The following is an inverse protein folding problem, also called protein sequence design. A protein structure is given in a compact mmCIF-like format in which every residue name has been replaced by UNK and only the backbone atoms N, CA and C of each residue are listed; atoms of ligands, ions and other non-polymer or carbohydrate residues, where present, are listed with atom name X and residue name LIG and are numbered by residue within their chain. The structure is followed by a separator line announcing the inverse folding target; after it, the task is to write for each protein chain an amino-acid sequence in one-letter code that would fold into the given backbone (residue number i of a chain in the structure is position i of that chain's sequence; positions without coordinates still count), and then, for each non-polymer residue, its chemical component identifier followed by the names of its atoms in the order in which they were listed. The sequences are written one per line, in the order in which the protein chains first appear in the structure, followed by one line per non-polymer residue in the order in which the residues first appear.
data_IF_009625567047
#
_entry.id   IF_009625567047
#
_cell.length_a   1.000
_cell.length_b   1.000
_cell.length_c   1.000
_cell.angle_alpha   90.00
_cell.angle_beta   90.00
_cell.angle_gamma   90.00
#
_symmetry.space_group_name_H-M   'P 1'
#
loop_
_entity.id
_entity.type
_entity.pdbx_description
1 polymer ?
#
# COMPACT_ATOMS: atom_id res chain seq x y z
N UNK A 1 15.15 -17.56 -6.91
CA UNK A 1 15.14 -15.94 -6.55
C UNK A 1 13.67 -15.88 -5.71
N UNK A 2 13.62 -15.60 -3.76
CA UNK A 2 12.83 -15.57 -3.00
C UNK A 2 12.36 -14.16 -3.29
N UNK A 3 11.11 -13.46 -3.65
CA UNK A 3 10.89 -12.56 -3.66
C UNK A 3 11.28 -11.98 -1.45
N UNK A 4 11.88 -10.98 -1.51
CA UNK A 4 12.38 -11.32 0.09
C UNK A 4 11.64 -11.84 1.07
N UNK A 5 11.54 -12.33 1.64
CA UNK A 5 11.01 -12.38 3.17
C UNK A 5 10.34 -11.25 3.88
N UNK A 6 8.93 -11.14 3.11
CA UNK A 6 7.92 -10.14 3.77
C UNK A 6 7.59 -10.80 4.77
N UNK A 7 7.41 -10.17 6.04
CA UNK A 7 7.00 -10.61 7.41
C UNK A 7 5.84 -10.96 7.62
N UNK A 8 4.61 -10.39 6.47
CA UNK A 8 3.38 -11.30 6.05
C UNK A 8 3.34 -12.60 5.85
N UNK A 9 4.39 -12.99 4.70
CA UNK A 9 4.46 -13.84 4.14
C UNK A 9 4.98 -15.13 5.20
N UNK A 10 5.41 -15.20 6.37
CA UNK A 10 5.54 -15.57 7.29
C UNK A 10 4.44 -15.65 8.32
N UNK A 11 3.55 -15.12 8.44
CA UNK A 11 2.52 -15.21 8.92
C UNK A 11 1.33 -15.44 8.67
N UNK A 12 1.16 -15.33 7.25
CA UNK A 12 0.49 -16.05 6.94
C UNK A 12 0.28 -17.12 6.49
N UNK A 13 1.47 -18.09 6.53
CA UNK A 13 1.35 -19.50 6.12
C UNK A 13 0.32 -20.38 7.26
N UNK A 14 0.64 -19.53 8.40
CA UNK A 14 -0.27 -20.12 9.51
C UNK A 14 -1.80 -19.20 9.36
N UNK A 15 -2.16 -18.52 8.66
CA UNK A 15 -3.40 -18.32 8.92
C UNK A 15 -4.04 -18.41 7.72
N UNK A 16 -3.25 -18.47 6.47
CA UNK A 16 -4.05 -18.58 5.01
C UNK A 16 -5.41 -19.26 4.82
N UNK A 17 -4.73 -20.66 5.90
CA UNK A 17 -5.62 -21.95 5.53
C UNK A 17 -6.96 -21.72 6.18
N UNK A 18 -7.23 -20.90 6.99
CA UNK A 18 -8.76 -20.27 7.81
C UNK A 18 -9.38 -19.40 6.92
N UNK A 19 -8.70 -18.53 6.51
CA UNK A 19 -8.72 -18.16 5.38
C UNK A 19 -9.41 -18.22 4.00
N UNK A 20 -8.51 -19.17 3.64
CA UNK A 20 -9.21 -20.08 2.52
C UNK A 20 -10.56 -20.83 2.70
N UNK A 21 -10.67 -21.82 3.57
CA UNK A 21 -12.42 -22.35 4.40
C UNK A 21 -13.18 -21.17 4.33
N UNK A 22 -12.68 -20.16 5.38
CA UNK A 22 -13.81 -18.93 4.89
C UNK A 22 -14.01 -18.38 3.83
N UNK A 23 -13.38 -18.16 2.72
CA UNK A 23 -13.41 -17.71 1.78
C UNK A 23 -14.59 -18.93 1.16
N UNK A 24 -13.95 -20.15 0.82
CA UNK A 24 -14.85 -21.16 0.72
C UNK A 24 -16.52 -21.29 0.40
N UNK A 25 -16.45 -21.34 2.19
CA UNK A 25 -17.87 -21.21 2.75
C UNK A 25 -18.84 -19.46 2.23
N UNK A 26 -18.04 -18.58 1.97
CA UNK A 26 -18.46 -17.73 1.52
C UNK A 26 -19.08 -17.67 0.19
N UNK A 27 -18.59 -18.13 -0.81
CA UNK A 27 -18.54 -18.59 -2.29
C UNK A 27 -19.76 -19.69 -2.21
N UNK A 28 -19.58 -20.50 -1.34
CA UNK A 28 -20.75 -21.27 -1.25
C UNK A 28 -22.18 -20.62 -1.16
N UNK A 29 -22.08 -19.96 -0.10
CA UNK A 29 -23.17 -19.26 0.62
C UNK A 29 -24.05 -18.32 -0.78
N UNK A 30 -22.63 -17.41 -1.54
CA UNK A 30 -22.78 -16.58 -2.28
C UNK A 30 -23.96 -17.02 -3.41
N UNK A 31 -23.54 -18.22 -4.22
CA UNK A 31 -23.64 -19.40 -5.43
C UNK A 31 -25.26 -19.86 -4.64
N UNK A 32 -26.05 -20.09 -3.82
CA UNK A 32 -26.72 -20.28 -2.98
C UNK A 32 -27.86 -19.16 -2.74
N UNK A 33 -27.52 -17.90 -3.26
CA UNK A 33 -28.18 -16.91 -2.48
C UNK A 33 -28.42 -16.61 -0.86
N UNK A 34 -27.69 -17.06 -0.20
CA UNK A 34 -27.65 -17.04 0.93
C UNK A 34 -26.83 -15.83 1.99
N UNK A 35 -26.94 -15.46 3.32
CA UNK A 35 -26.40 -14.27 3.46
C UNK A 35 -24.76 -15.08 3.90
N UNK A 36 -23.85 -14.00 3.34
CA UNK A 36 -22.23 -14.39 3.55
C UNK A 36 -21.75 -14.42 5.08
N UNK A 37 -21.67 -15.55 5.47
CA UNK A 37 -20.86 -15.69 6.73
C UNK A 37 -19.70 -14.77 7.59
N UNK A 38 -19.10 -15.21 6.85
CA UNK A 38 -17.81 -14.25 6.87
C UNK A 38 -16.71 -13.16 6.60
N UNK A 39 -16.25 -11.86 7.06
CA UNK A 39 -15.47 -10.99 7.05
C UNK A 39 -14.18 -11.25 6.38
N UNK A 40 -13.47 -11.94 7.55
CA UNK A 40 -11.89 -12.41 7.25
C UNK A 40 -11.86 -13.56 6.47
N UNK A 41 -11.60 -12.96 5.09
CA UNK A 41 -10.70 -14.26 3.88
C UNK A 41 -9.91 -13.24 3.53
N UNK A 42 -9.24 -14.86 2.84
CA UNK A 42 -8.04 -14.52 1.62
C UNK A 42 -8.01 -12.93 1.22
N UNK A 43 -9.15 -12.79 0.41
CA UNK A 43 -9.76 -11.31 -0.37
C UNK A 43 -9.82 -10.39 0.51
N UNK A 44 -10.04 -10.70 1.87
CA UNK A 44 -10.06 -9.51 2.73
C UNK A 44 -9.11 -8.58 2.93
N UNK A 45 -7.64 -9.23 2.78
CA UNK A 45 -6.37 -8.76 3.06
C UNK A 45 -6.17 -8.20 1.93
N UNK A 46 -5.97 -8.90 1.11
CA UNK A 46 -4.84 -8.82 -0.93
C UNK A 46 -6.30 -7.30 -0.96
N UNK A 47 -7.24 -7.29 -1.10
CA UNK A 47 -8.26 -6.45 -1.70
C UNK A 47 -8.55 -5.21 -1.18
N UNK A 48 -8.48 -5.02 0.09
CA UNK A 48 -8.71 -3.94 1.19
C UNK A 48 -7.60 -3.28 1.90
N UNK A 49 -6.92 -4.04 2.42
CA UNK A 49 -5.90 -4.46 3.72
C UNK A 49 -4.80 -3.63 2.95
N UNK A 50 -4.04 -4.04 1.98
CA UNK A 50 -2.91 -4.16 1.32
C UNK A 50 -2.59 -3.37 -0.47
N UNK A 51 -3.65 -2.03 -0.38
CA UNK A 51 -3.34 -1.31 -1.67
C UNK A 51 -1.83 -0.96 -1.93
N UNK A 52 -1.68 -1.22 -3.01
CA UNK A 52 -0.12 -1.06 -3.24
C UNK A 52 0.98 -2.14 -2.61
N UNK A 53 0.68 -3.19 -2.22
CA UNK A 53 1.33 -4.01 -1.70
C UNK A 53 1.63 -4.04 -0.01
N UNK A 54 2.25 -4.56 0.71
CA UNK A 54 2.34 -4.61 2.03
C UNK A 54 2.68 -3.46 2.27
N UNK A 55 1.85 -3.00 3.54
CA UNK A 55 2.13 -1.32 4.11
C UNK A 55 0.83 -0.66 3.35
N UNK A 56 0.39 -0.89 2.48
CA UNK A 56 -0.76 -0.16 1.79
C UNK A 56 -0.27 1.18 1.40
N UNK A 57 0.94 0.52 0.30
CA UNK A 57 1.82 1.86 -0.33
C UNK A 57 1.00 2.39 -1.24
N UNK A 58 0.19 1.96 -1.79
CA UNK A 58 -0.46 3.08 -2.89
C UNK A 58 -0.09 4.67 -2.52
N UNK A 59 -1.12 5.19 -1.52
CA UNK A 59 -1.39 6.38 -0.83
C UNK A 59 0.30 6.85 -1.13
N UNK A 60 1.92 6.10 -0.59
CA UNK A 60 3.11 6.91 -0.70
C UNK A 60 3.37 7.10 -1.71
N UNK A 61 3.22 5.96 -2.83
CA UNK A 61 3.31 6.07 -4.72
C UNK A 61 3.05 7.80 -4.94
N UNK A 62 1.95 7.43 -4.47
CA UNK A 62 0.75 8.78 -5.31
C UNK A 62 1.25 10.13 -5.01
N UNK A 63 1.82 10.48 -3.93
CA UNK A 63 2.57 11.47 -2.87
C UNK A 63 4.26 11.48 -4.26
N UNK A 64 4.66 10.79 -4.23
CA UNK A 64 6.17 10.65 -4.63
C UNK A 64 5.89 11.04 -6.33
N UNK A 65 4.92 10.37 -7.25
CA UNK A 65 4.49 11.25 -8.47
C UNK A 65 4.04 12.45 -8.48
N UNK A 66 3.20 12.70 -7.60
CA UNK A 66 2.58 14.43 -7.72
C UNK A 66 3.13 15.42 -6.89
N UNK A 67 4.10 15.18 -5.85
CA UNK A 67 4.76 16.12 -4.42
C UNK A 67 5.66 15.81 -3.91
N UNK A 68 6.77 14.93 -4.67
CA UNK A 68 8.37 14.93 -4.48
C UNK A 68 8.96 16.47 -5.16
N UNK A 69 9.76 16.98 -4.11
CA UNK A 69 10.76 17.85 -3.92
C UNK A 69 12.32 16.48 -4.30
N UNK A 70 12.22 16.11 -3.87
CA UNK A 70 13.86 15.63 -4.15
C UNK A 70 13.71 14.53 -5.69
N UNK A 71 15.00 14.33 -5.93
CA UNK A 71 14.98 13.65 -7.21
C UNK A 71 14.87 12.51 -7.43
N UNK A 72 15.67 11.86 -6.25
CA UNK A 72 15.30 10.54 -5.97
C UNK A 72 13.95 10.00 -5.58
N UNK A 73 13.09 10.63 -4.67
CA UNK A 73 11.43 10.27 -4.67
C UNK A 73 10.76 10.33 -5.90
N UNK A 74 11.18 11.38 -6.80
CA UNK A 74 10.23 11.91 -7.89
C UNK A 74 10.84 10.32 -8.92
N UNK A 75 12.04 9.95 -9.06
CA UNK A 75 12.81 8.63 -9.76
C UNK A 75 12.00 7.93 -9.15
N UNK A 76 11.55 7.02 -7.82
CA UNK A 76 11.11 6.18 -7.58
C UNK A 76 9.95 5.85 -7.97
N UNK A 77 9.02 6.80 -7.86
CA UNK A 77 7.42 6.87 -7.84
C UNK A 77 7.32 6.64 -9.23
N UNK A 78 8.10 7.37 -10.34
CA UNK A 78 7.62 7.02 -11.47
C UNK A 78 7.88 5.02 -11.71
N UNK A 79 9.26 4.70 -11.01
CA UNK A 79 9.29 3.28 -11.30
C UNK A 79 8.20 2.23 -10.26
N UNK A 80 7.66 2.67 -9.13
CA UNK A 80 6.86 1.98 -8.57
C UNK A 80 5.86 2.30 -8.80
N UNK A 81 5.15 3.15 -9.28
CA UNK A 81 3.58 3.31 -10.03
C UNK A 81 3.23 2.32 -10.41
N UNK A 82 3.75 1.62 -11.54
CA UNK A 82 2.97 0.60 -12.25
C UNK A 82 2.66 -0.28 -11.40
N UNK A 83 3.69 -1.18 -10.95
CA UNK A 83 3.90 -2.19 -9.85
C UNK A 83 2.23 -2.00 -8.48
N UNK A 84 2.64 -0.60 -8.01
CA UNK A 84 1.56 -0.35 -6.91
C UNK A 84 0.19 -0.55 -7.47
N UNK A 85 0.00 -0.13 -8.56
CA UNK A 85 -1.46 -0.24 -9.18
C UNK A 85 -2.02 -1.76 -9.31
N UNK A 86 -0.97 -2.67 -8.88
CA UNK A 86 -1.08 -3.83 -9.10
C UNK A 86 -0.86 -4.47 -7.79
N UNK A 87 -0.83 -3.90 -7.09
CA UNK A 87 -0.30 -4.11 -5.68
C UNK A 87 1.00 -4.97 -5.42
N UNK A 88 1.79 -4.73 -6.43
CA UNK A 88 2.97 -5.07 -6.32
C UNK A 88 4.11 -3.82 -5.47
N UNK A 89 4.67 -4.55 -4.30
CA UNK A 89 5.47 -3.48 -3.02
C UNK A 89 6.78 -3.60 -3.65
N UNK A 90 7.60 -4.29 -4.26
CA UNK A 90 9.26 -5.06 -4.29
C UNK A 90 9.54 -3.59 -5.11
N UNK A 91 9.15 -2.57 -6.26
CA UNK A 91 10.14 -1.70 -6.42
C UNK A 91 9.86 -0.65 -5.11
N UNK A 92 9.13 -0.14 -4.07
CA UNK A 92 9.34 0.58 -2.81
C UNK A 92 10.36 -0.56 -2.07
N UNK A 93 10.15 -1.51 -2.06
CA UNK A 93 11.02 -2.19 -0.47
C UNK A 93 12.31 -2.00 -0.84
N UNK A 94 12.63 -2.20 -2.27
CA UNK A 94 13.87 -1.96 -2.72
C UNK A 94 14.51 -0.71 -2.77
N UNK A 95 13.65 0.44 -3.24
CA UNK A 95 13.61 1.57 -3.33
C UNK A 95 14.04 2.20 -1.84
N UNK A 96 13.54 2.33 -0.99
CA UNK A 96 13.54 2.52 0.43
C UNK A 96 13.31 1.29 1.37
N UNK A 97 14.20 1.02 2.28
CA UNK A 97 14.21 0.23 3.46
C UNK A 97 12.65 1.09 4.91
N UNK A 98 11.41 0.28 3.64
CA UNK A 98 10.65 0.88 4.31
C UNK A 98 10.39 0.43 5.77
N UNK A 99 11.06 -0.99 6.16
CA UNK A 99 10.72 -1.09 7.52
C UNK A 99 11.88 -0.97 8.75
N UNK A 100 13.31 -0.51 8.17
CA UNK A 100 14.31 -0.12 9.29
C UNK A 100 14.57 1.32 9.06
N UNK A 101 13.88 2.11 8.29
CA UNK A 101 13.27 3.86 8.31
C UNK A 101 12.36 4.11 9.30
N UNK A 102 13.16 5.12 10.16
CA UNK A 102 12.37 5.11 10.95
C UNK A 102 10.90 6.05 11.59
N UNK A 103 10.91 7.02 9.36
CA UNK A 103 10.00 7.38 8.91
C UNK A 103 8.98 6.78 8.58
N UNK A 104 9.28 5.60 8.33
CA UNK A 104 8.03 4.94 7.27
C UNK A 104 7.84 4.12 7.69
N UNK A 105 8.46 3.49 8.88
CA UNK A 105 8.24 2.13 9.84
C UNK A 105 6.90 2.32 10.30
N UNK A 106 6.76 3.68 11.30
CA UNK A 106 5.37 3.89 12.13
C UNK A 106 3.92 3.56 11.24
N UNK A 107 4.23 5.21 9.62
CA UNK A 107 3.63 4.49 8.65
C UNK A 107 2.34 3.28 7.97
N UNK A 108 3.58 2.18 8.31
CA UNK A 108 3.66 0.98 7.39
C UNK A 108 2.94 -0.07 8.31
N UNK A 109 3.23 -0.03 9.43
CA UNK A 109 2.72 -0.67 10.35
C UNK A 109 1.03 -0.23 11.03
N UNK A 110 0.91 1.46 10.96
CA UNK A 110 -0.05 1.68 11.58
C UNK A 110 -1.35 1.91 10.11
N UNK A 111 -1.23 2.03 9.07
CA UNK A 111 -2.03 2.41 7.55
C UNK A 111 -2.53 0.58 7.91
N UNK A 112 -2.13 -0.51 7.68
CA UNK A 112 -2.74 -1.45 7.56
C UNK A 112 -3.80 -2.06 8.62
N UNK A 113 -3.21 -1.40 10.21
CA UNK A 113 -4.08 -1.64 11.40
C UNK A 113 -5.14 -0.76 11.21
N UNK A 114 -5.23 0.31 10.68
CA UNK A 114 -6.77 1.61 10.12
C UNK A 114 -6.96 0.61 9.48
N UNK A 115 -6.73 0.36 8.37
CA UNK A 115 -7.73 -0.50 7.19
C UNK A 115 -8.23 -1.40 7.42
N UNK A 116 -7.62 -2.21 8.62
CA UNK A 116 -8.65 -3.74 9.17
C UNK A 116 -9.76 -3.25 9.87
N UNK A 117 -9.59 -2.68 10.98
CA UNK A 117 -10.60 -2.10 11.78
C UNK A 117 -11.62 -1.11 11.09
N UNK A 118 -11.19 0.03 10.10
CA UNK A 118 -12.27 0.47 9.12
C UNK A 118 -13.44 -0.59 7.97
N UNK A 119 -12.42 -1.36 7.28
CA UNK A 119 -12.91 -2.61 6.74
C UNK A 119 -13.68 -2.93 7.25
N UNK A 120 -13.24 -3.50 8.56
CA UNK A 120 -13.82 -4.89 9.65
C UNK A 120 -15.20 -4.24 10.06
N UNK A 121 -15.31 -3.23 10.71
CA UNK A 121 -16.15 -2.22 10.98
C UNK A 121 -17.10 -2.04 10.17
N UNK A 122 -17.30 -1.77 9.03
CA UNK A 122 -17.97 -1.06 7.81
C UNK A 122 -18.86 -2.14 7.02
N UNK A 123 -17.67 -3.91 7.14
CA UNK A 123 -18.59 -4.60 6.73
C UNK A 123 -19.37 -5.72 8.15
N UNK A 124 -18.84 -5.09 9.37
CA UNK A 124 -20.03 -5.89 10.25
C UNK A 124 -20.83 -4.91 10.72
N UNK A 125 -21.21 -4.18 10.11
CA UNK A 125 -22.63 -2.91 10.56
C UNK A 125 -23.64 -3.10 9.53
N UNK A 126 -22.79 -3.79 8.13
CA UNK A 126 -23.22 -4.32 6.71
C UNK A 126 -23.51 -2.77 6.15
N UNK A 127 -22.26 -1.95 6.12
CA UNK A 127 -22.48 -0.75 5.39
C UNK A 127 -22.01 -0.98 4.48
N UNK A 128 -20.93 -1.70 4.35
CA UNK A 128 -20.00 -2.74 3.35
C UNK A 128 -20.68 -3.93 2.69
N UNK A 129 -20.96 -4.84 1.73
CA UNK A 129 -21.28 -6.21 1.77
C UNK A 129 -20.23 -6.76 1.49
N UNK A 130 -19.72 -7.84 2.43
CA UNK A 130 -18.78 -9.11 2.81
C UNK A 130 -18.04 -9.63 1.54
N UNK A 131 -17.01 -10.13 1.47
CA UNK A 131 -16.41 -10.48 0.01
C UNK A 131 -17.03 -12.16 -0.22
N UNK A 132 -17.93 -11.90 -1.20
CA UNK A 132 -18.86 -13.32 -1.91
C UNK A 132 -17.72 -14.42 -2.22
N UNK A 133 -16.39 -14.46 -1.46
CA UNK A 133 -15.61 -15.50 -1.90
C UNK A 133 -14.82 -16.44 -2.94
N UNK A 134 -15.32 -14.92 -4.28
CA UNK A 134 -14.69 -15.05 -6.10
C UNK A 134 -13.46 -14.75 -5.64
N UNK A 135 -12.32 -15.46 -6.40
CA UNK A 135 -11.03 -15.97 -5.91
C UNK A 135 -10.57 -14.83 -7.08
N UNK A 136 -10.31 -13.51 -6.64
CA UNK A 136 -9.56 -12.75 -7.44
C UNK A 136 -8.09 -12.35 -7.16
N UNK A 137 -7.30 -12.54 -8.34
CA UNK A 137 -5.98 -12.15 -7.98
C UNK A 137 -5.24 -10.87 -7.00
N UNK A 138 -4.74 -11.00 -6.53
CA UNK A 138 -4.39 -9.81 -5.80
C UNK A 138 -3.66 -8.18 -6.31
N UNK A 139 -3.76 -9.13 -7.59
CA UNK A 139 -3.21 -8.01 -8.39
C UNK A 139 -4.25 -6.82 -9.34
N UNK A 140 -5.16 -7.27 -9.02
CA UNK A 140 -6.43 -7.22 -9.75
C UNK A 140 -6.80 -5.75 -9.36
N UNK A 141 -6.52 -4.35 -10.65
CA UNK A 141 -6.37 -3.07 -10.05
C UNK A 141 -7.57 -2.82 -8.64
N UNK A 142 -7.10 -1.71 -8.19
CA UNK A 142 -7.95 -1.26 -6.96
C UNK A 142 -9.48 -0.39 -7.86
N UNK A 143 -10.52 -0.59 -6.76
CA UNK A 143 -11.64 -0.27 -7.51
C UNK A 143 -12.57 -1.09 -7.83
N UNK A 144 -12.28 -1.66 -9.15
CA UNK A 144 -12.59 -2.90 -9.67
C UNK A 144 -12.46 -4.36 -9.16
N UNK A 145 -11.60 -4.42 -8.19
CA UNK A 145 -11.03 -5.85 -7.14
C UNK A 145 -12.02 -5.60 -6.31
N UNK A 146 -12.57 -4.50 -5.94
CA UNK A 146 -13.57 -4.21 -4.65
C UNK A 146 -15.10 -4.58 -4.82
N UNK A 147 -15.55 -4.13 -6.00
CA UNK A 147 -16.97 -4.30 -6.56
C UNK A 147 -16.89 -6.10 -7.11
N UNK A 148 -16.02 -6.33 -7.31
CA UNK A 148 -16.01 -7.69 -8.29
C UNK A 148 -16.25 -8.81 -6.67
N UNK A 149 -15.24 -8.17 -5.92
CA UNK A 149 -14.80 -9.20 -4.75
C UNK A 149 -16.18 -9.69 -4.17
N UNK A 150 -16.70 -8.38 -3.70
CA UNK A 150 -18.41 -8.06 -3.09
C UNK A 150 -19.36 -8.97 -4.41
N UNK A 151 -19.29 -9.50 -5.44
CA UNK A 151 -20.67 -9.71 -6.06
C UNK A 151 -20.95 -8.88 -6.96
N UNK A 152 -20.58 -7.58 -7.29
CA UNK A 152 -21.65 -6.59 -7.52
C UNK A 152 -21.51 -5.60 -6.95
N UNK A 153 -21.27 -5.66 -5.97
CA UNK A 153 -21.51 -4.07 -4.89
C UNK A 153 -20.29 -3.15 -4.81
N UNK A 154 -21.34 -1.70 -5.00
CA UNK A 154 -20.10 -1.06 -5.45
C UNK A 154 -19.47 -0.42 -4.39
N UNK A 155 -20.40 -1.27 -2.81
CA UNK A 155 -20.33 -0.63 -1.71
C UNK A 155 -18.75 -1.33 -1.34
N UNK A 156 -18.15 -2.22 -2.27
CA UNK A 156 -16.77 -2.58 -1.90
C UNK A 156 -15.78 -2.04 -2.93
N UNK A 157 -16.23 -1.17 -3.78
CA UNK A 157 -15.75 0.01 -4.30
C UNK A 157 -15.04 0.58 -3.69
N UNK A 158 -16.37 1.32 -2.90
CA UNK A 158 -16.41 2.69 -1.98
C UNK A 158 -15.76 2.89 -0.62
N UNK A 159 -15.26 1.44 -0.32
CA UNK A 159 -14.38 0.69 1.12
C UNK A 159 -13.12 1.10 0.70
N UNK A 160 -12.31 0.37 -0.84
CA UNK A 160 -11.49 1.06 -1.26
C UNK A 160 -10.77 2.29 -1.60
N UNK A 161 -11.65 3.28 -2.16
CA UNK A 161 -11.48 5.08 -2.16
C UNK A 161 -11.34 5.49 -0.57
N UNK A 162 -12.11 4.70 0.15
CA UNK A 162 -12.07 5.21 2.38
C UNK A 162 -10.65 4.50 2.61
N UNK A 163 -10.00 3.38 2.19
CA UNK A 163 -9.12 3.17 2.35
C UNK A 163 -7.51 3.43 1.79
N UNK A 164 -8.04 4.05 0.45
CA UNK A 164 -6.63 5.19 -0.56
C UNK A 164 -6.64 5.98 0.59
N UNK A 165 -8.02 6.70 0.85
CA UNK A 165 -7.96 8.02 1.59
C UNK A 165 -7.17 7.95 2.73
N UNK A 166 -7.76 6.90 3.52
CA UNK A 166 -6.60 6.33 5.08
C UNK A 166 -5.50 6.53 4.87
N UNK A 167 -4.77 5.58 3.74
CA UNK A 167 -3.40 5.38 3.81
C UNK A 167 -2.58 7.37 2.77
N UNK A 168 -3.65 7.63 2.11
CA UNK A 168 -2.85 9.40 1.81
C UNK A 168 -3.14 10.03 3.08
N UNK A 169 -3.63 9.59 3.83
CA UNK A 169 -3.82 10.62 4.78
C UNK A 169 -2.61 10.56 6.10
N UNK A 170 -2.56 9.38 6.17
CA UNK A 170 -1.34 8.95 7.23
C UNK A 170 -0.09 8.90 6.67
N UNK A 171 0.14 8.84 5.47
CA UNK A 171 1.14 8.60 4.73
C UNK A 171 1.47 10.06 4.72
N UNK A 172 1.20 11.21 4.34
CA UNK A 172 1.16 12.68 4.17
C UNK A 172 2.38 12.79 4.98
N UNK A 173 2.57 13.25 6.76
CA UNK A 173 2.93 14.06 7.22
C UNK A 173 4.61 13.05 6.62
N UNK A 174 4.61 12.01 7.14
CA UNK A 174 5.88 11.40 7.08
C UNK A 174 6.54 11.59 5.59
N UNK A 175 6.09 10.96 4.69
CA UNK A 175 6.70 11.67 3.40
C UNK A 175 7.31 12.71 2.94
N UNK A 176 6.29 14.14 3.74
CA UNK A 176 6.64 15.15 3.63
C UNK A 176 8.08 15.70 4.34
N UNK A 177 8.01 15.09 5.35
CA UNK A 177 9.42 14.82 6.61
C UNK A 177 10.74 14.53 5.32
N UNK A 178 10.32 13.08 5.10
CA UNK A 178 11.44 12.67 4.70
C UNK A 178 11.85 13.27 3.48
N UNK A 179 10.55 13.38 2.05
CA UNK A 179 11.04 13.61 0.89
C UNK A 179 12.14 15.80 0.90
N UNK A 180 11.79 16.07 2.15
CA UNK A 180 12.24 17.50 2.66
C UNK A 180 13.92 17.21 3.32
N UNK A 181 13.95 16.26 3.71
CA UNK A 181 15.02 15.55 4.16
C UNK A 181 16.08 15.40 2.92
N UNK A 182 15.42 14.13 1.94
CA UNK A 182 16.30 13.86 0.85
C UNK A 182 16.82 14.93 -0.08
N UNK A 183 15.54 16.05 -0.27
CA UNK A 183 16.17 17.07 -0.91
C UNK A 183 16.91 18.14 -0.20
N UNK A 184 17.12 18.52 0.65
CA UNK A 184 18.32 19.31 1.24
C UNK A 184 19.83 18.57 1.11
N UNK A 185 19.45 17.02 1.37
CA UNK A 185 20.69 16.12 1.40
C UNK A 185 21.41 16.54 -0.81
N UNK A 186 20.30 16.14 -1.25
CA UNK A 186 20.83 16.31 -2.42
C UNK A 186 21.38 17.95 -3.56
N UNK A 187 20.68 19.00 -2.23
CA UNK A 187 20.83 20.51 -2.68
C UNK A 187 22.33 20.66 -2.23
N UNK A 188 23.12 19.80 -0.69
CA UNK A 188 24.15 19.94 -0.07
C UNK A 188 25.15 19.55 -1.09
N UNK A 189 25.17 18.21 -1.47
CA UNK A 189 25.69 17.71 -2.50
C UNK A 189 26.03 18.18 -3.95
N UNK A 190 25.22 18.92 -4.38
CA UNK A 190 25.50 19.32 -5.35
C UNK A 190 26.25 20.99 -5.21
N UNK A 191 26.47 21.68 -4.12
CA UNK A 191 27.39 23.13 -3.71
C UNK A 191 28.58 22.14 -4.03
N UNK A 192 29.42 21.25 -3.27
CA UNK A 192 30.79 21.69 -2.83
C UNK A 192 32.12 21.87 -4.24
N UNK A 193 31.14 22.41 -5.70
CA UNK A 193 32.30 21.85 -6.92
C UNK A 193 32.66 23.73 -6.63
N UNK A 194 31.13 24.37 -6.68
CA UNK A 194 31.13 25.95 -6.67
C UNK A 194 32.49 26.88 -5.53
N UNK A 195 32.83 26.79 -4.69
CA UNK A 195 33.75 27.43 -3.63
C UNK A 195 35.17 26.94 -3.78
N UNK A 196 35.06 25.80 -4.62
CA UNK A 196 36.77 25.16 -4.50
C UNK A 196 37.01 26.08 -6.22
N UNK A 197 36.75 26.05 -6.62
CA UNK A 197 37.31 26.83 -8.11
C UNK A 197 37.18 28.42 -7.96
N UNK A 198 36.58 29.23 -7.04
CA UNK A 198 36.74 30.24 -6.72
C UNK A 198 38.05 30.92 -6.05
N UNK A 199 38.29 29.93 -5.07
CA UNK A 199 39.48 29.83 -3.83
C UNK A 199 40.98 29.63 -5.55
N UNK A 200 40.98 28.93 -6.15
CA UNK A 200 41.77 28.58 -7.31
C UNK A 200 42.18 29.90 -8.11
N UNK A 201 41.33 30.44 -8.61
CA UNK A 201 40.95 31.99 -9.26
C UNK A 201 41.79 32.95 -8.32
N UNK A 202 41.44 33.17 -7.15
CA UNK A 202 42.43 34.64 -6.87
C UNK A 202 43.34 34.33 -6.33
N UNK A 203 43.96 32.86 -6.84
CA UNK A 203 45.93 32.40 -6.49
C UNK A 203 46.63 33.22 -7.68
N UNK A 204 46.39 33.49 -8.45
CA UNK A 204 47.15 33.75 -9.99
C UNK A 204 46.80 35.88 -9.71
#
# INVERSE_FOLDING_TARGET
MDPGLHGDTIVLVFIRPVWLSNMSENLEAFQNGLPIPHIITQQFYDLWIAPGGTGALLGLVIFMLLRSRSQQMKQLGKIAAPGALFNISEPMVFGIPLVMNPYFFLPFILTPVLLVIVSYTAMATGLVMKPAGIALPFTTPIFMSGYLATGGHISGAVLQVVNLAISLVIYYPFFRAWDRLKAKEEQASAQPEASATLSAADRI
#
